data_IF_361254052519
#
_entry.id   IF_361254052519
#
_cell.length_a   1.000
_cell.length_b   1.000
_cell.length_c   1.000
_cell.angle_alpha   90.00
_cell.angle_beta   90.00
_cell.angle_gamma   90.00
#
_symmetry.space_group_name_H-M   'P 1'
#
loop_
_entity.id
_entity.type
_entity.pdbx_description
1 polymer ?
#
# COMPACT_ATOMS: atom_id res chain seq x y z
N UNK A 1 18.00 34.58 -13.26
CA UNK A 1 18.85 32.91 -12.55
C UNK A 1 16.60 31.84 -12.68
N UNK A 2 16.64 31.95 -14.04
CA UNK A 2 15.18 31.44 -14.69
C UNK A 2 14.94 30.18 -13.33
N UNK A 3 14.24 29.95 -12.72
CA UNK A 3 13.72 28.74 -12.49
C UNK A 3 13.31 27.74 -13.26
N UNK A 4 13.99 26.80 -14.01
CA UNK A 4 13.84 25.54 -14.74
C UNK A 4 12.67 24.91 -13.75
N UNK A 5 11.54 24.36 -13.53
CA UNK A 5 10.29 23.87 -13.12
C UNK A 5 10.57 22.70 -14.04
N UNK A 6 11.14 21.59 -13.31
CA UNK A 6 11.48 20.28 -14.38
C UNK A 6 9.85 19.79 -14.22
N UNK A 7 9.15 19.25 -14.90
CA UNK A 7 7.83 18.80 -14.91
C UNK A 7 8.45 17.25 -13.84
N UNK A 8 8.05 16.93 -12.44
CA UNK A 8 7.69 16.21 -12.11
C UNK A 8 7.37 14.87 -12.48
N UNK A 9 7.82 13.85 -12.34
CA UNK A 9 7.02 12.53 -13.38
C UNK A 9 6.10 12.18 -12.81
N UNK A 10 4.77 12.08 -12.92
CA UNK A 10 3.77 11.55 -12.57
C UNK A 10 3.83 10.80 -11.47
N UNK A 11 3.03 10.92 -10.15
CA UNK A 11 3.20 10.20 -8.86
C UNK A 11 2.95 8.45 -9.29
N UNK A 12 3.89 7.83 -9.89
CA UNK A 12 3.97 6.54 -9.84
C UNK A 12 3.57 5.33 -9.49
N UNK A 13 2.90 4.65 -8.46
CA UNK A 13 2.31 3.68 -7.64
C UNK A 13 3.41 2.83 -7.67
N UNK A 14 3.29 2.73 -6.26
CA UNK A 14 4.64 1.32 -5.83
C UNK A 14 4.49 0.27 -6.91
N UNK A 15 4.92 -0.80 -7.24
CA UNK A 15 4.90 -2.41 -7.57
C UNK A 15 4.08 -3.04 -6.78
N UNK A 16 2.94 -3.83 -7.40
CA UNK A 16 2.24 -5.15 -6.75
C UNK A 16 1.97 -5.64 -7.42
N UNK A 17 1.38 -6.86 -6.47
CA UNK A 17 0.67 -7.77 -7.29
C UNK A 17 -0.55 -7.86 -7.98
N UNK A 18 -1.08 -8.15 -9.37
CA UNK A 18 -2.10 -7.77 -10.01
C UNK A 18 -3.21 -8.03 -9.95
N UNK A 19 -4.38 -7.12 -9.81
CA UNK A 19 -5.97 -7.07 -8.90
C UNK A 19 -6.25 -8.34 -10.13
N UNK A 20 -7.20 -8.80 -9.42
CA UNK A 20 -8.30 -9.84 -10.29
C UNK A 20 -9.92 -8.60 -10.19
N UNK A 21 -10.56 -8.76 -11.11
CA UNK A 21 -11.61 -7.74 -11.47
C UNK A 21 -12.62 -8.11 -9.95
N UNK A 22 -13.40 -7.04 -9.71
CA UNK A 22 -14.25 -7.18 -8.16
C UNK A 22 -13.67 -7.28 -7.06
N UNK A 23 -12.84 -8.69 -7.09
CA UNK A 23 -12.24 -8.86 -5.69
C UNK A 23 -10.40 -8.19 -5.35
N UNK A 24 -9.87 -7.92 -6.39
CA UNK A 24 -8.94 -7.01 -6.32
C UNK A 24 -7.90 -8.12 -5.94
N UNK A 25 -6.86 -8.33 -4.87
CA UNK A 25 -5.95 -8.86 -4.16
C UNK A 25 -6.15 -10.03 -2.78
N UNK A 26 -7.60 -9.75 -2.92
CA UNK A 26 -8.18 -10.59 -1.62
C UNK A 26 -7.83 -12.14 -1.50
N UNK A 27 -7.91 -12.92 -2.42
CA UNK A 27 -7.50 -14.03 -2.86
C UNK A 27 -6.05 -14.33 -2.50
N UNK A 28 -5.39 -13.50 -2.37
CA UNK A 28 -3.53 -13.53 -2.25
C UNK A 28 -3.59 -13.45 -0.34
N UNK A 29 -5.04 -13.04 0.24
CA UNK A 29 -4.71 -12.13 1.80
C UNK A 29 -5.93 -13.47 2.41
N UNK A 30 -5.13 -14.30 2.88
CA UNK A 30 -6.00 -15.43 4.05
C UNK A 30 -6.63 -14.07 5.20
N UNK A 31 -8.18 -14.56 5.46
CA UNK A 31 -8.33 -13.56 6.35
C UNK A 31 -8.16 -13.45 7.66
N UNK A 32 -8.05 -15.01 8.24
CA UNK A 32 -6.99 -15.34 9.00
C UNK A 32 -5.53 -15.31 9.62
N UNK A 33 -4.88 -14.97 8.25
CA UNK A 33 -3.40 -14.99 8.09
C UNK A 33 -3.15 -13.88 7.47
N UNK A 34 -3.33 -12.35 7.61
CA UNK A 34 -3.15 -11.36 6.76
C UNK A 34 -2.11 -11.26 6.71
N UNK A 35 -1.77 -10.82 8.25
CA UNK A 35 0.00 -10.86 8.48
C UNK A 35 0.85 -11.53 8.02
N UNK A 36 0.83 -12.78 7.52
CA UNK A 36 1.77 -13.62 7.01
C UNK A 36 1.35 -13.42 5.30
N UNK A 37 0.40 -13.45 4.82
CA UNK A 37 -0.12 -13.32 3.34
C UNK A 37 1.12 -11.62 2.61
N UNK A 38 0.64 -10.34 3.76
CA UNK A 38 1.49 -9.30 3.58
C UNK A 38 2.95 -9.34 3.58
N UNK A 39 3.50 -10.16 4.42
CA UNK A 39 4.65 -10.35 4.71
C UNK A 39 5.32 -11.23 3.47
N UNK A 40 4.63 -12.29 2.98
CA UNK A 40 5.05 -12.74 1.75
C UNK A 40 5.12 -12.26 0.36
N UNK A 41 3.68 -11.30 0.34
CA UNK A 41 4.05 -9.94 -0.49
C UNK A 41 5.41 -9.21 -0.37
N UNK A 42 5.53 -8.77 0.94
CA UNK A 42 6.67 -7.55 0.93
C UNK A 42 8.44 -8.55 0.42
N UNK A 43 8.29 -9.80 1.06
CA UNK A 43 9.26 -10.57 0.57
C UNK A 43 9.54 -10.20 -1.18
N UNK A 44 8.23 -10.67 -1.95
CA UNK A 44 8.16 -10.62 -3.55
C UNK A 44 8.28 -8.91 -3.72
N UNK A 45 7.74 -8.09 -3.76
CA UNK A 45 7.67 -6.48 -4.09
C UNK A 45 8.45 -6.18 -3.23
N UNK A 46 8.94 -6.11 -2.18
CA UNK A 46 10.02 -4.56 -1.53
C UNK A 46 8.85 -4.42 -0.18
N UNK A 47 9.86 -3.91 0.45
CA UNK A 47 9.31 -3.24 1.74
C UNK A 47 7.84 -1.81 1.14
N UNK A 48 7.82 -1.65 0.40
CA UNK A 48 6.61 -0.54 0.16
C UNK A 48 5.78 -1.43 -1.43
N UNK A 49 4.96 -1.83 -1.50
CA UNK A 49 3.84 -2.27 -2.31
C UNK A 49 2.89 -1.77 -2.43
N UNK A 50 1.89 -1.93 -3.57
CA UNK A 50 0.24 -1.86 -3.68
C UNK A 50 -0.52 -2.80 -3.68
N UNK A 51 -1.35 -2.92 -2.36
CA UNK A 51 -2.12 -4.34 -3.27
C UNK A 51 -3.57 -3.95 -3.17
N UNK A 52 -4.46 -4.63 -3.63
CA UNK A 52 -6.23 -4.15 -3.95
C UNK A 52 -7.08 -4.81 -2.90
N UNK A 53 -7.68 -4.27 -1.96
CA UNK A 53 -9.17 -4.76 -1.34
C UNK A 53 -9.51 -4.33 -1.56
N UNK A 54 -10.45 -5.39 -2.51
CA UNK A 54 -11.57 -5.15 -3.34
C UNK A 54 -11.84 -3.87 -4.47
N UNK A 55 -12.40 -3.00 -4.50
CA UNK A 55 -12.38 -1.93 -4.90
C UNK A 55 -11.35 -1.21 -4.82
N UNK A 56 -11.19 -1.13 -3.47
CA UNK A 56 -10.08 -0.28 -2.71
C UNK A 56 -8.62 0.10 -3.08
N UNK A 57 -7.65 0.56 -3.72
CA UNK A 57 -6.00 0.64 -3.76
C UNK A 57 -5.56 0.75 -3.03
N UNK A 58 -4.53 0.34 -2.29
CA UNK A 58 -3.92 0.47 -0.92
C UNK A 58 -2.57 0.45 -0.63
N UNK A 59 -1.58 1.29 -0.52
CA UNK A 59 -0.63 1.23 -0.25
C UNK A 59 0.54 0.78 1.10
N UNK A 60 0.66 -1.09 0.95
CA UNK A 60 1.50 -1.35 2.61
C UNK A 60 2.99 -1.10 2.68
N UNK A 61 3.37 -0.62 3.97
CA UNK A 61 4.50 -0.32 4.09
C UNK A 61 4.46 -1.68 5.42
N UNK A 62 6.04 -2.29 4.93
CA UNK A 62 6.23 -3.56 5.34
C UNK A 62 7.86 -3.66 5.91
N UNK A 63 8.10 -3.16 6.89
CA UNK A 63 9.83 -3.11 7.39
C UNK A 63 9.76 -1.90 7.97
N UNK A 64 11.08 -1.84 9.15
CA UNK A 64 10.84 -0.78 10.35
C UNK A 64 11.04 0.41 9.52
N UNK A 65 12.44 0.09 8.95
CA UNK A 65 12.78 1.66 7.94
C UNK A 65 11.52 2.57 6.96
N UNK A 66 10.66 1.58 6.59
CA UNK A 66 9.92 2.18 5.14
C UNK A 66 8.43 2.88 6.55
N UNK A 67 8.50 2.22 7.55
CA UNK A 67 7.35 2.86 8.32
C UNK A 67 7.56 4.14 9.20
N UNK A 68 8.84 3.60 9.88
CA UNK A 68 9.96 4.63 10.65
C UNK A 68 9.18 6.19 9.95
N UNK A 69 10.19 6.30 8.20
CA UNK A 69 10.45 7.25 7.63
C UNK A 69 8.49 7.90 7.24
N UNK A 70 7.68 6.69 7.09
CA UNK A 70 6.44 7.31 6.81
C UNK A 70 6.19 7.78 7.76
N UNK A 71 6.05 7.84 9.29
CA UNK A 71 5.56 7.81 10.51
C UNK A 71 6.23 9.16 10.68
N UNK A 72 7.47 9.65 10.74
CA UNK A 72 7.86 10.25 11.26
C UNK A 72 8.13 11.44 10.07
N UNK A 73 8.34 11.57 8.72
CA UNK A 73 8.18 12.22 7.62
C UNK A 73 6.86 13.10 7.22
N UNK A 74 5.67 11.72 7.56
CA UNK A 74 4.65 12.35 6.70
C UNK A 74 3.45 11.95 8.13
N UNK A 75 3.49 11.88 9.27
CA UNK A 75 2.62 11.85 10.31
C UNK A 75 1.43 12.06 10.34
N UNK A 76 1.41 13.56 10.23
CA UNK A 76 -0.12 14.40 10.26
C UNK A 76 -1.05 14.02 8.97
N UNK A 77 -0.13 13.36 7.44
CA UNK A 77 -0.93 13.14 6.88
C UNK A 77 -1.32 11.54 6.37
N UNK A 78 -0.59 11.12 7.77
CA UNK A 78 -0.92 8.84 7.52
C UNK A 78 -2.15 9.14 8.87
N UNK A 79 -2.40 10.53 9.84
CA UNK A 79 -3.18 10.39 10.61
C UNK A 79 -4.42 9.63 10.35
N UNK A 80 -4.77 9.89 9.06
CA UNK A 80 -6.43 9.30 8.64
C UNK A 80 -6.32 7.78 8.97
N UNK A 81 -7.65 7.34 9.63
CA UNK A 81 -7.95 5.79 9.47
C UNK A 81 -8.98 5.71 8.28
N UNK A 82 -8.79 5.52 7.22
CA UNK A 82 -10.11 5.24 6.21
C UNK A 82 -10.13 3.58 6.40
N UNK A 83 -11.99 4.33 6.62
CA UNK A 83 -12.22 2.25 6.71
C UNK A 83 -11.83 1.46 5.28
N UNK A 84 -11.85 0.57 5.70
CA UNK A 84 -11.40 -0.63 5.07
C UNK A 84 -12.44 -1.27 4.92
N UNK A 85 -13.22 -1.16 3.66
CA UNK A 85 -14.74 -1.71 3.56
C UNK A 85 -14.88 -3.49 3.26
N UNK A 86 -13.95 -4.01 3.36
CA UNK A 86 -13.69 -5.35 3.69
C UNK A 86 -13.48 -5.99 5.08
N UNK A 87 -13.29 -5.70 5.94
CA UNK A 87 -13.10 -5.95 6.95
C UNK A 87 -14.01 -5.57 7.89
N UNK A 88 -14.93 -4.79 7.48
CA UNK A 88 -16.54 -4.34 7.84
C UNK A 88 -17.24 -5.48 8.09
N UNK A 89 -16.97 -6.36 6.81
CA UNK A 89 -17.77 -7.69 5.98
C UNK A 89 -18.06 -8.38 6.70
N UNK A 90 -16.76 -8.73 7.50
CA UNK A 90 -16.47 -10.24 8.03
C UNK A 90 -17.05 -10.14 9.90
#
# INVERSE_FOLDING_TARGET
RTCTRTPSPAPRWPPGPRPLPLIGNLHLLRVSQQDRSLMELSERYGPVFTVHLGCQKTVVLAGYEAVRDALVGTGPQLADRPPIAIFQLI
#
